data_IF_405498415240
#
_entry.id   IF_405498415240
#
_cell.length_a   1.000
_cell.length_b   1.000
_cell.length_c   1.000
_cell.angle_alpha   90.00
_cell.angle_beta   90.00
_cell.angle_gamma   90.00
#
_symmetry.space_group_name_H-M   'P 1'
#
loop_
_entity.id
_entity.type
_entity.pdbx_description
1 polymer ?
#
# COMPACT_ATOMS: atom_id res chain seq x y z
N UNK A 1 23.03 0.15 -13.23
CA UNK A 1 21.67 -0.88 -13.22
C UNK A 1 21.01 0.22 -13.52
N UNK A 2 19.81 0.52 -14.00
CA UNK A 2 18.60 1.28 -13.74
C UNK A 2 18.04 0.86 -12.47
N UNK A 3 17.07 2.08 -12.05
CA UNK A 3 15.98 2.57 -11.09
C UNK A 3 15.18 1.45 -10.97
N UNK A 4 14.23 1.49 -12.17
CA UNK A 4 13.41 0.32 -12.86
C UNK A 4 13.52 -1.22 -12.34
N UNK A 5 14.79 -1.14 -12.68
CA UNK A 5 15.59 -2.83 -12.28
C UNK A 5 16.01 -3.03 -10.59
N UNK A 6 16.37 -2.07 -10.22
CA UNK A 6 17.02 -2.08 -9.18
C UNK A 6 15.61 -2.59 -8.02
N UNK A 7 14.48 -1.57 -8.37
CA UNK A 7 13.09 -2.08 -7.82
C UNK A 7 12.43 -3.67 -8.52
N UNK A 8 12.76 -3.85 -9.24
CA UNK A 8 12.13 -5.58 -9.69
C UNK A 8 13.01 -6.32 -8.65
N UNK A 9 14.56 -5.87 -8.67
CA UNK A 9 15.22 -6.80 -7.64
C UNK A 9 14.77 -6.96 -6.39
N UNK A 10 14.89 -5.92 -5.25
CA UNK A 10 13.74 -5.38 -4.48
C UNK A 10 12.54 -6.34 -4.23
N UNK A 11 11.55 -6.07 -5.15
CA UNK A 11 10.33 -7.03 -5.10
C UNK A 11 10.55 -8.27 -5.13
N UNK A 12 11.42 -8.78 -5.57
CA UNK A 12 12.12 -10.51 -5.85
C UNK A 12 12.29 -10.69 -4.64
N UNK A 13 13.04 -10.14 -3.18
CA UNK A 13 12.93 -10.73 -1.95
C UNK A 13 12.50 -11.25 -1.42
N UNK A 14 12.45 -12.35 -1.15
CA UNK A 14 11.27 -12.92 -0.25
C UNK A 14 11.55 -12.81 1.31
N UNK A 15 12.65 -12.35 2.05
CA UNK A 15 12.51 -12.00 3.31
C UNK A 15 12.38 -10.60 3.97
N UNK A 16 11.46 -10.47 4.52
CA UNK A 16 10.86 -9.10 4.93
C UNK A 16 11.73 -8.09 5.38
N UNK A 17 12.78 -8.35 5.87
CA UNK A 17 13.46 -7.82 6.69
C UNK A 17 14.79 -7.18 5.15
N UNK A 18 15.31 -7.65 4.67
CA UNK A 18 16.05 -8.23 3.62
C UNK A 18 15.72 -7.13 2.55
N UNK A 19 14.50 -7.03 2.41
CA UNK A 19 13.29 -6.60 1.69
C UNK A 19 13.72 -5.14 1.75
N UNK A 20 13.21 -4.54 3.09
CA UNK A 20 13.40 -3.61 3.74
C UNK A 20 14.76 -2.41 3.43
N UNK A 21 15.72 -3.13 3.84
CA UNK A 21 17.26 -3.04 4.06
C UNK A 21 17.52 -2.26 2.51
N UNK A 22 17.22 -3.27 1.48
CA UNK A 22 17.20 -3.11 -0.10
C UNK A 22 16.49 -1.90 -0.42
N UNK A 23 15.43 -1.92 -0.38
CA UNK A 23 14.45 -0.45 0.05
C UNK A 23 15.35 0.73 0.42
N UNK A 24 15.09 1.12 1.28
CA UNK A 24 16.15 2.01 2.31
C UNK A 24 17.67 2.48 1.54
N UNK A 25 18.37 1.06 0.96
CA UNK A 25 19.80 1.67 0.33
C UNK A 25 19.31 2.22 -0.85
N UNK A 26 17.82 1.37 -1.77
CA UNK A 26 17.55 2.00 -3.11
C UNK A 26 17.39 3.49 -3.03
N UNK A 27 16.71 3.90 -1.88
CA UNK A 27 16.40 5.25 -1.94
C UNK A 27 17.32 5.95 -1.08
N UNK A 28 18.45 5.88 -0.43
CA UNK A 28 19.55 6.87 -0.12
C UNK A 28 20.74 6.58 -1.24
N UNK A 29 20.43 6.06 -2.15
CA UNK A 29 21.14 5.72 -3.65
C UNK A 29 20.48 5.83 -4.64
N UNK A 30 19.18 6.77 -4.82
CA UNK A 30 18.51 6.82 -6.15
C UNK A 30 19.09 7.49 -7.33
N UNK A 31 19.86 8.59 -6.43
CA UNK A 31 20.63 9.82 -7.33
C UNK A 31 21.33 9.34 -8.09
N UNK A 32 22.22 8.27 -7.65
CA UNK A 32 23.24 7.59 -8.53
C UNK A 32 22.70 6.76 -9.69
N UNK A 33 21.62 6.15 -9.54
CA UNK A 33 21.27 5.19 -10.14
C UNK A 33 20.37 5.83 -11.43
N UNK A 34 20.98 5.56 -12.65
CA UNK A 34 20.41 5.49 -13.94
C UNK A 34 18.91 5.28 -13.74
N UNK A 35 17.78 6.61 -14.58
CA UNK A 35 16.75 6.57 -14.42
C UNK A 35 16.30 6.30 -16.06
N UNK A 36 15.95 5.33 -16.42
CA UNK A 36 15.69 4.65 -17.62
C UNK A 36 13.98 4.26 -18.03
N UNK A 37 13.33 5.42 -18.45
CA UNK A 37 11.90 5.12 -18.47
C UNK A 37 11.45 4.67 -19.80
N UNK A 38 12.29 4.13 -20.52
CA UNK A 38 11.94 3.56 -21.87
C UNK A 38 12.16 2.38 -21.60
N UNK A 39 13.28 1.81 -20.72
CA UNK A 39 13.64 0.59 -20.75
C UNK A 39 12.39 -0.75 -20.40
N UNK A 40 12.43 -1.85 -21.43
CA UNK A 40 11.65 -2.76 -21.58
C UNK A 40 12.22 -3.85 -20.47
N UNK A 41 11.46 -3.86 -19.32
CA UNK A 41 12.02 -4.87 -18.49
C UNK A 41 11.12 -6.05 -18.70
N UNK A 42 11.76 -7.18 -18.28
CA UNK A 42 10.33 -8.81 -18.15
C UNK A 42 11.23 -8.88 -16.73
N UNK A 43 9.93 -9.67 -16.25
CA UNK A 43 10.43 -10.30 -15.04
C UNK A 43 10.43 -12.03 -15.63
N UNK A 44 12.13 -12.52 -14.99
CA UNK A 44 12.11 -13.82 -15.64
C UNK A 44 10.97 -14.91 -15.23
N UNK A 45 11.69 -15.78 -16.24
CA UNK A 45 11.02 -17.05 -15.65
C UNK A 45 10.34 -17.95 -14.48
N UNK A 46 11.27 -17.59 -13.65
CA UNK A 46 11.47 -18.59 -12.64
C UNK A 46 11.37 -17.60 -11.35
N UNK A 47 11.21 -16.03 -12.00
CA UNK A 47 10.86 -14.87 -10.80
C UNK A 47 9.45 -14.93 -10.17
N UNK A 48 8.86 -15.69 -9.04
CA UNK A 48 7.53 -15.42 -8.43
C UNK A 48 7.55 -14.01 -7.84
N UNK A 49 6.33 -12.88 -8.65
CA UNK A 49 5.84 -11.69 -7.98
C UNK A 49 4.83 -11.45 -7.05
N UNK A 50 5.20 -11.01 -6.01
CA UNK A 50 6.32 -10.26 -5.23
C UNK A 50 6.70 -11.32 -4.60
N UNK A 51 8.68 -11.32 -4.61
CA UNK A 51 9.07 -12.26 -3.35
C UNK A 51 8.19 -12.37 -1.87
N UNK A 52 8.15 -13.10 -1.40
CA UNK A 52 7.30 -13.43 -0.12
C UNK A 52 8.00 -14.46 0.65
N UNK A 53 8.16 -14.25 2.04
CA UNK A 53 8.18 -15.46 3.06
C UNK A 53 6.95 -16.89 3.21
N UNK A 54 7.43 -17.55 3.39
CA UNK A 54 6.41 -18.59 3.61
C UNK A 54 5.28 -18.39 4.31
N UNK A 55 5.66 -17.70 5.67
CA UNK A 55 4.28 -17.09 6.42
C UNK A 55 4.17 -15.27 6.11
N UNK A 56 3.52 -15.09 6.37
CA UNK A 56 2.31 -15.57 6.89
C UNK A 56 1.34 -16.54 5.51
N UNK A 57 0.38 -17.36 6.25
CA UNK A 57 -0.31 -18.06 5.41
C UNK A 57 -1.34 -17.48 4.85
N UNK A 58 -1.18 -17.61 3.27
CA UNK A 58 -2.32 -16.89 2.74
C UNK A 58 -4.05 -16.93 2.33
N UNK A 59 -4.88 -16.88 3.29
CA UNK A 59 -5.99 -17.17 3.11
C UNK A 59 -7.18 -16.22 2.64
N UNK A 60 -8.60 -16.91 2.26
CA UNK A 60 -9.64 -15.72 1.72
C UNK A 60 -9.89 -14.50 3.04
N UNK A 61 -10.20 -13.20 2.50
CA UNK A 61 -9.96 -12.35 3.43
C UNK A 61 -11.52 -12.32 4.43
N UNK A 62 -12.23 -13.19 3.83
CA UNK A 62 -13.96 -13.92 4.82
C UNK A 62 -13.45 -14.69 5.73
N UNK A 63 -12.46 -15.20 5.61
CA UNK A 63 -11.74 -16.41 6.74
C UNK A 63 -10.81 -16.03 7.91
N UNK A 64 -10.28 -14.70 7.61
CA UNK A 64 -9.04 -14.23 8.42
C UNK A 64 -10.36 -13.73 9.86
N UNK A 65 -10.12 -14.14 10.88
CA UNK A 65 -10.54 -14.22 11.89
C UNK A 65 -10.89 -12.51 12.32
N UNK A 66 -11.76 -11.79 12.86
CA UNK A 66 -11.83 -10.43 13.08
C UNK A 66 -11.06 -10.38 14.69
N UNK A 67 -10.03 -9.45 14.83
CA UNK A 67 -8.79 -8.80 15.56
C UNK A 67 -9.69 -7.65 16.38
N UNK A 68 -9.11 -7.79 17.78
CA UNK A 68 -9.61 -7.00 18.80
C UNK A 68 -8.33 -6.71 19.79
N UNK A 69 -8.21 -5.03 20.34
CA UNK A 69 -7.02 -4.81 20.81
C UNK A 69 -7.19 -5.26 22.29
N UNK A 70 -8.26 -5.46 22.58
CA UNK A 70 -8.54 -6.01 24.50
C UNK A 70 -7.81 -6.92 25.01
N UNK A 71 -7.50 -7.97 24.35
CA UNK A 71 -6.57 -8.73 24.76
C UNK A 71 -4.81 -8.88 24.12
N UNK A 72 -3.87 -9.17 24.86
CA UNK A 72 -2.15 -9.67 24.26
C UNK A 72 -2.42 -10.24 23.04
N UNK A 73 -2.94 -11.47 22.61
CA UNK A 73 -3.09 -12.21 21.48
C UNK A 73 -3.41 -11.02 20.20
N UNK A 74 -4.73 -10.65 20.85
CA UNK A 74 -5.48 -9.93 19.99
C UNK A 74 -5.35 -8.63 19.14
N UNK A 75 -4.22 -7.59 20.46
CA UNK A 75 -3.54 -6.66 19.94
C UNK A 75 -2.21 -7.20 19.04
N UNK A 76 -1.67 -8.26 19.24
CA UNK A 76 -0.37 -8.67 18.51
C UNK A 76 -0.91 -8.96 16.90
N UNK A 77 -2.42 -9.72 16.99
CA UNK A 77 -2.84 -10.06 15.66
C UNK A 77 -3.53 -9.12 15.01
N UNK A 78 -3.43 -8.18 15.72
CA UNK A 78 -4.21 -6.80 15.08
C UNK A 78 -3.16 -5.98 14.22
N UNK A 79 -2.33 -5.71 15.24
CA UNK A 79 -0.59 -5.40 15.11
C UNK A 79 0.15 -6.18 13.77
N UNK A 80 0.07 -7.54 13.75
CA UNK A 80 0.47 -8.14 12.79
C UNK A 80 -0.34 -7.84 11.41
N UNK A 81 -1.64 -7.77 11.65
CA UNK A 81 -2.45 -7.50 10.31
C UNK A 81 -2.17 -6.01 9.20
N UNK A 82 -1.80 -5.17 10.99
CA UNK A 82 -1.73 -3.92 9.80
C UNK A 82 -0.12 -3.94 9.31
N UNK A 83 1.14 -4.90 9.82
CA UNK A 83 2.16 -4.84 9.53
C UNK A 83 2.10 -5.89 8.16
N UNK A 84 1.27 -6.72 7.94
CA UNK A 84 1.17 -7.13 6.77
C UNK A 84 0.51 -6.10 5.32
N UNK A 85 -0.05 -5.15 5.84
CA UNK A 85 -0.45 -4.09 4.65
C UNK A 85 0.38 -3.32 4.33
N UNK A 86 1.60 -2.84 5.16
CA UNK A 86 3.09 -2.51 4.79
C UNK A 86 3.61 -3.11 4.14
N UNK A 87 3.79 -4.54 4.51
CA UNK A 87 4.81 -4.86 3.48
C UNK A 87 4.11 -5.24 2.36
N UNK A 88 2.92 -5.21 2.03
CA UNK A 88 2.37 -5.44 0.95
C UNK A 88 1.99 -4.09 0.02
N UNK A 89 2.03 -3.00 0.60
CA UNK A 89 2.31 -1.84 -0.12
C UNK A 89 3.66 -1.10 0.13
N UNK A 90 4.93 -1.83 0.66
CA UNK A 90 6.18 -1.67 -0.28
C UNK A 90 6.23 -2.74 -1.32
N UNK A 91 5.54 -3.70 -1.55
CA UNK A 91 5.33 -4.55 -2.97
C UNK A 91 4.71 -3.64 -3.90
N UNK A 92 3.74 -3.08 -3.69
CA UNK A 92 2.72 -2.42 -4.78
C UNK A 92 3.30 -0.87 -5.02
N UNK A 93 4.20 -0.38 -4.41
CA UNK A 93 4.86 0.95 -4.61
C UNK A 93 6.47 0.37 -5.52
N UNK A 94 7.33 -0.82 -5.41
CA UNK A 94 7.68 -1.30 -5.86
C UNK A 94 7.72 -2.03 -7.57
N UNK A 95 6.29 -2.58 -7.61
CA UNK A 95 5.95 -2.97 -8.65
C UNK A 95 5.10 -1.48 -9.75
N UNK A 96 4.59 -0.38 -8.87
CA UNK A 96 4.48 0.45 -9.74
C UNK A 96 6.19 1.38 -10.38
N UNK A 97 7.34 0.99 -9.62
CA UNK A 97 8.34 1.42 -9.78
C UNK A 97 8.88 1.12 -11.54
N UNK A 98 8.86 -0.21 -11.20
CA UNK A 98 9.37 -1.10 -12.23
C UNK A 98 8.57 -1.44 -13.83
N UNK A 99 7.07 -2.01 -13.00
CA UNK A 99 6.43 -2.13 -14.49
C UNK A 99 6.06 -1.41 -15.47
N UNK A 100 5.95 -0.08 -15.32
CA UNK A 100 5.02 0.81 -16.29
C UNK A 100 6.01 1.60 -16.94
N UNK A 101 6.68 1.41 -18.26
CA UNK A 101 7.53 2.16 -19.04
C UNK A 101 6.85 3.83 -19.36
N UNK A 102 7.60 4.20 -19.87
CA UNK A 102 7.00 5.61 -20.34
C UNK A 102 6.45 7.01 -19.50
N UNK A 103 6.54 6.43 -18.43
CA UNK A 103 5.67 7.38 -17.30
C UNK A 103 7.20 8.86 -16.97
N UNK A 104 6.87 9.82 -16.67
CA UNK A 104 7.52 10.81 -16.71
C UNK A 104 8.62 10.77 -15.20
N UNK A 105 9.84 10.80 -15.42
CA UNK A 105 10.88 10.69 -13.84
C UNK A 105 10.06 11.19 -12.32
N UNK A 106 9.35 11.70 -12.29
CA UNK A 106 8.63 11.89 -10.88
C UNK A 106 7.81 11.03 -10.74
N UNK A 107 7.05 10.27 -11.66
CA UNK A 107 6.38 9.12 -11.16
C UNK A 107 7.63 8.30 -10.29
N UNK A 108 8.24 8.34 -11.16
CA UNK A 108 9.34 7.17 -10.39
C UNK A 108 9.65 7.40 -9.25
N UNK A 109 10.31 8.54 -8.80
CA UNK A 109 10.45 9.26 -7.35
C UNK A 109 9.74 9.08 -6.71
N UNK A 110 8.23 9.31 -6.79
CA UNK A 110 7.49 9.53 -6.31
C UNK A 110 6.77 7.64 -5.52
N UNK A 111 6.73 7.07 -6.21
CA UNK A 111 6.55 5.91 -6.20
C UNK A 111 7.78 5.03 -5.10
N UNK A 112 9.22 5.10 -5.80
CA UNK A 112 10.19 4.68 -4.76
C UNK A 112 9.95 5.53 -3.11
N UNK A 113 9.91 7.07 -3.09
CA UNK A 113 9.52 7.77 -2.11
C UNK A 113 8.38 6.86 -1.32
N UNK A 114 7.11 5.96 -1.55
CA UNK A 114 6.17 5.54 -1.35
C UNK A 114 6.76 4.36 -0.41
N UNK A 115 7.49 3.24 -1.09
CA UNK A 115 8.30 1.88 -0.83
C UNK A 115 9.29 2.26 -0.15
N UNK A 116 9.83 3.88 -0.02
CA UNK A 116 10.60 3.75 1.49
C UNK A 116 9.87 3.80 2.47
N UNK A 117 9.33 4.77 2.42
CA UNK A 117 8.21 5.61 4.18
C UNK A 117 7.43 3.85 4.28
N UNK A 118 7.08 3.36 3.47
CA UNK A 118 6.36 1.87 3.99
C UNK A 118 7.34 0.95 4.52
N UNK A 119 8.22 0.75 4.25
CA UNK A 119 9.85 0.29 4.65
C UNK A 119 9.86 0.45 6.08
N UNK A 120 9.29 1.49 6.34
CA UNK A 120 9.99 2.07 7.85
C UNK A 120 8.80 1.70 8.36
N UNK A 121 7.47 1.97 8.00
CA UNK A 121 6.36 1.52 8.37
C UNK A 121 6.55 -0.19 9.40
N UNK A 122 6.77 -0.61 7.99
CA UNK A 122 7.11 -2.00 8.16
C UNK A 122 7.75 -2.22 9.30
N UNK A 123 8.89 -1.59 9.46
CA UNK A 123 10.44 -1.90 10.36
C UNK A 123 9.58 -1.70 11.64
N UNK A 124 9.18 -0.38 12.09
CA UNK A 124 8.37 0.09 13.32
C UNK A 124 7.55 -0.81 13.73
N UNK A 125 6.07 -1.22 12.89
CA UNK A 125 5.58 -2.60 13.46
C UNK A 125 5.92 -3.70 13.61
N UNK A 126 6.87 -4.15 13.25
CA UNK A 126 7.69 -5.87 13.15
C UNK A 126 8.67 -5.56 14.88
N UNK A 127 8.94 -4.55 15.06
CA UNK A 127 10.32 -4.08 16.00
C UNK A 127 9.04 -4.35 17.06
N UNK A 128 8.27 -3.57 17.15
CA UNK A 128 6.73 -3.63 17.77
C UNK A 128 6.33 -4.78 18.02
N UNK A 129 6.08 -5.80 17.00
CA UNK A 129 5.29 -6.74 17.12
C UNK A 129 6.44 -7.96 18.00
N UNK A 130 7.52 -7.73 17.61
CA UNK A 130 8.47 -8.59 18.59
C UNK A 130 8.43 -8.29 19.80
N UNK A 131 8.55 -6.91 20.42
CA UNK A 131 8.42 -7.02 21.82
C UNK A 131 7.23 -7.23 22.47
N UNK A 132 6.22 -7.79 21.48
CA UNK A 132 5.08 -8.43 22.26
C UNK A 132 5.08 -9.66 22.28
N UNK A 133 6.35 -10.30 21.96
CA UNK A 133 6.38 -11.83 21.92
C UNK A 133 6.15 -12.70 20.54
N UNK A 134 6.19 -11.51 19.11
CA UNK A 134 5.34 -12.28 18.41
C UNK A 134 5.85 -11.92 16.91
N UNK A 135 5.96 -12.77 15.82
CA UNK A 135 7.24 -12.46 15.22
C UNK A 135 5.55 -12.41 13.34
N UNK A 136 6.23 -11.88 12.25
CA UNK A 136 5.46 -11.54 11.36
C UNK A 136 5.33 -13.30 10.86
N UNK A 137 4.29 -13.66 10.29
CA UNK A 137 4.08 -14.97 10.05
C UNK A 137 3.29 -15.81 10.91
N UNK A 138 3.11 -15.15 12.44
CA UNK A 138 2.20 -15.74 13.43
C UNK A 138 0.82 -16.17 12.94
N UNK A 139 0.70 -15.33 12.39
CA UNK A 139 -0.97 -15.15 11.93
C UNK A 139 -1.39 -14.96 10.59
N UNK A 140 -2.59 -15.93 10.40
CA UNK A 140 -2.98 -16.12 8.81
C UNK A 140 -3.31 -14.34 8.63
N UNK A 141 -3.20 -14.46 6.91
CA UNK A 141 -3.07 -13.22 6.14
C UNK A 141 -4.22 -13.08 5.46
N UNK A 142 -4.51 -12.13 4.57
CA UNK A 142 -5.28 -12.18 3.23
C UNK A 142 -4.06 -11.22 2.11
N UNK A 143 -4.50 -11.73 0.93
CA UNK A 143 -3.77 -11.01 -0.16
C UNK A 143 -4.12 -9.97 -1.56
N UNK A 144 -5.28 -10.00 -0.97
CA UNK A 144 -6.89 -8.82 -1.61
C UNK A 144 -5.68 -7.66 -2.37
N UNK A 145 -4.67 -6.74 -1.70
CA UNK A 145 -3.84 -5.62 -2.45
C UNK A 145 -3.36 -6.27 -3.48
N UNK A 146 -2.52 -7.55 -3.67
CA UNK A 146 -1.73 -7.91 -4.44
C UNK A 146 -2.71 -8.38 -6.05
N UNK A 147 -3.45 -9.01 -5.51
CA UNK A 147 -4.55 -9.37 -6.21
C UNK A 147 -5.04 -8.10 -7.09
N UNK A 148 -5.56 -7.28 -6.63
CA UNK A 148 -5.31 -5.76 -7.70
C UNK A 148 -4.62 -5.18 -8.69
N UNK A 149 -3.23 -5.55 -8.00
CA UNK A 149 -1.79 -5.27 -8.18
C UNK A 149 -2.20 -6.60 -9.36
N UNK A 150 -1.98 -7.09 -9.44
CA UNK A 150 -2.30 -8.48 -10.63
C UNK A 150 -2.88 -8.17 -11.81
N UNK A 151 -4.45 -7.65 -11.16
CA UNK A 151 -5.55 -7.46 -12.45
C UNK A 151 -5.16 -6.43 -13.35
N UNK A 152 -4.43 -5.71 -12.43
CA UNK A 152 -4.29 -4.08 -13.01
C UNK A 152 -2.79 -4.07 -13.64
N UNK A 153 -2.07 -5.35 -13.97
CA UNK A 153 -0.62 -5.50 -14.50
C UNK A 153 -0.60 -4.68 -15.71
N UNK A 154 -1.28 -4.52 -16.46
CA UNK A 154 -1.11 -4.09 -18.08
C UNK A 154 -1.73 -2.73 -18.39
N UNK A 155 -2.21 -1.98 -17.01
CA UNK A 155 -2.92 -0.77 -17.37
C UNK A 155 -2.60 0.08 -16.44
N UNK A 156 -1.45 0.94 -16.29
CA UNK A 156 -0.98 2.05 -15.42
C UNK A 156 -2.14 2.92 -14.90
N UNK A 157 -2.90 3.63 -16.06
CA UNK A 157 -4.04 3.80 -15.41
C UNK A 157 -5.67 3.38 -14.33
N UNK A 158 -5.34 1.94 -15.05
CA UNK A 158 -6.46 0.83 -13.45
C UNK A 158 -5.68 1.21 -12.15
N UNK A 159 -3.82 0.95 -12.43
CA UNK A 159 -3.58 0.42 -11.55
C UNK A 159 -3.63 1.96 -10.72
N UNK A 160 -3.82 3.03 -10.93
CA UNK A 160 -3.15 4.26 -10.08
C UNK A 160 -5.07 4.72 -9.42
N UNK A 161 -6.28 4.14 -10.17
CA UNK A 161 -7.39 4.14 -9.84
C UNK A 161 -7.43 3.49 -9.13
N UNK A 162 -7.24 2.12 -9.41
CA UNK A 162 -7.81 1.16 -8.08
C UNK A 162 -6.79 0.39 -7.22
N UNK A 163 -5.78 0.58 -7.06
CA UNK A 163 -4.97 0.42 -5.99
C UNK A 163 -4.07 1.30 -4.99
N UNK A 164 -3.55 2.48 -5.14
CA UNK A 164 -2.97 3.74 -4.05
C UNK A 164 -5.20 4.45 -3.59
N UNK A 165 -5.61 5.11 -4.89
CA UNK A 165 -6.90 5.82 -4.64
C UNK A 165 -8.14 5.25 -4.30
N UNK A 166 -8.10 3.69 -4.34
CA UNK A 166 -9.17 2.39 -3.70
C UNK A 166 -8.62 1.85 -2.32
N UNK A 167 -7.74 1.02 -2.71
CA UNK A 167 -7.60 -0.01 -2.07
C UNK A 167 -6.84 1.02 -0.95
N UNK A 168 -5.92 1.30 -0.88
CA UNK A 168 -4.87 2.12 0.20
C UNK A 168 -5.68 3.44 1.08
N UNK A 169 -6.63 4.24 0.07
CA UNK A 169 -7.52 5.14 0.88
C UNK A 169 -8.31 4.25 1.73
N UNK A 170 -8.32 2.85 1.88
CA UNK A 170 -9.12 2.40 2.98
C UNK A 170 -8.57 2.98 3.99
N UNK A 171 -7.25 2.82 4.37
CA UNK A 171 -6.43 2.98 5.25
C UNK A 171 -6.95 4.46 5.62
N UNK A 172 -6.85 5.60 5.00
CA UNK A 172 -7.10 6.35 5.88
C UNK A 172 -8.65 6.83 6.15
N UNK A 173 -9.35 5.90 6.23
CA UNK A 173 -11.04 5.43 6.53
C UNK A 173 -10.93 4.55 8.20
N UNK A 174 -10.53 2.97 7.71
CA UNK A 174 -9.95 2.63 8.87
C UNK A 174 -9.09 3.01 10.10
N UNK A 175 -7.90 3.47 9.94
CA UNK A 175 -7.23 4.10 10.91
C UNK A 175 -7.68 4.45 12.34
N UNK A 176 -8.38 5.84 11.52
CA UNK A 176 -9.14 6.13 12.94
C UNK A 176 -10.15 5.63 13.79
N UNK A 177 -10.85 4.71 13.50
CA UNK A 177 -11.96 3.64 14.09
C UNK A 177 -10.72 2.52 14.66
N UNK A 178 -9.80 2.39 14.40
CA UNK A 178 -8.67 1.17 14.90
C UNK A 178 -8.17 1.81 16.48
N UNK A 179 -7.33 3.43 15.90
CA UNK A 179 -6.85 4.33 17.06
C UNK A 179 -7.99 4.57 18.18
N UNK A 180 -9.11 4.36 17.98
CA UNK A 180 -10.02 4.92 18.72
C UNK A 180 -10.11 3.28 19.46
N UNK A 181 -9.88 2.20 19.33
CA UNK A 181 -10.40 0.94 19.60
C UNK A 181 -9.26 0.76 20.74
N UNK A 182 -7.65 0.88 20.15
CA UNK A 182 -6.48 1.21 21.00
C UNK A 182 -6.32 2.13 21.92
N UNK A 183 -6.75 3.36 22.20
CA UNK A 183 -7.06 4.90 22.75
C UNK A 183 -7.87 3.75 23.60
N UNK A 184 -8.57 2.88 23.78
CA UNK A 184 -9.60 2.84 24.74
C UNK A 184 -9.30 1.10 25.28
N UNK A 185 -8.46 0.58 24.86
CA UNK A 185 -8.00 -0.45 25.44
C UNK A 185 -6.87 0.01 26.70
N UNK A 186 -6.58 1.15 26.45
CA UNK A 186 -5.82 1.84 27.76
C UNK A 186 -4.95 0.95 28.15
N UNK A 187 -3.73 0.21 27.36
CA UNK A 187 -2.52 -0.57 27.63
C UNK A 187 -1.12 0.31 27.03
N UNK A 188 0.09 -0.23 27.93
CA UNK A 188 0.93 0.67 27.08
C UNK A 188 1.22 0.08 25.58
N UNK A 189 1.14 -0.80 24.89
CA UNK A 189 1.20 -1.23 24.37
C UNK A 189 0.23 -1.14 22.94
N UNK A 190 -0.84 -0.70 23.42
CA UNK A 190 -2.13 -0.75 22.28
C UNK A 190 -1.89 0.88 22.47
N UNK A 191 -1.66 1.57 23.28
CA UNK A 191 -0.97 3.21 23.46
C UNK A 191 -0.22 3.35 22.41
N UNK A 192 0.77 2.60 22.45
CA UNK A 192 1.93 2.95 21.35
C UNK A 192 1.70 2.05 20.33
N UNK A 193 0.96 1.63 20.15
CA UNK A 193 0.40 0.87 18.56
C UNK A 193 -0.32 2.34 17.82
N UNK A 194 -1.12 2.79 18.46
CA UNK A 194 -1.82 4.09 18.35
C UNK A 194 -1.18 5.40 18.16
N UNK A 195 -0.28 5.31 18.77
CA UNK A 195 0.91 6.55 17.97
C UNK A 195 1.79 5.97 16.66
N UNK A 196 2.28 5.04 16.70
CA UNK A 196 2.33 4.82 15.17
C UNK A 196 1.49 4.68 14.18
N UNK A 197 0.31 4.47 14.78
CA UNK A 197 -0.83 4.69 13.38
C UNK A 197 -1.01 6.11 13.21
N UNK A 198 -1.05 7.13 13.79
CA UNK A 198 -1.19 8.23 14.18
C UNK A 198 0.35 8.77 13.15
N UNK A 199 1.44 8.36 12.90
CA UNK A 199 2.78 8.23 12.07
C UNK A 199 1.91 7.76 10.76
N UNK A 200 1.62 6.55 10.80
CA UNK A 200 1.16 6.08 8.88
C UNK A 200 0.12 6.67 8.37
N UNK A 201 -1.05 7.52 9.05
CA UNK A 201 -2.29 7.99 8.83
C UNK A 201 -1.78 8.97 8.18
N UNK A 202 -1.07 9.71 8.62
CA UNK A 202 0.04 10.87 8.32
C UNK A 202 0.68 11.10 6.89
N UNK A 203 1.65 10.02 6.86
CA UNK A 203 2.24 9.97 5.74
C UNK A 203 1.10 9.12 4.36
N UNK A 204 0.11 8.27 4.63
CA UNK A 204 -0.64 7.69 3.84
C UNK A 204 -1.56 8.82 2.93
N UNK A 205 -1.77 10.05 3.91
CA UNK A 205 -2.89 11.50 2.70
C UNK A 205 -1.12 11.34 1.81
N UNK A 206 -0.13 11.35 2.54
CA UNK A 206 0.49 12.01 0.97
C UNK A 206 1.23 10.66 -0.10
N UNK A 207 0.27 8.91 -0.09
CA UNK A 207 0.49 7.66 -0.26
C UNK A 207 -0.61 7.88 -1.39
N UNK A 208 -1.31 8.38 -0.58
CA UNK A 208 -2.70 8.50 -1.55
C UNK A 208 -2.97 9.68 -2.41
N UNK A 209 -2.25 10.83 -1.99
CA UNK A 209 -2.02 12.24 -3.24
C UNK A 209 -1.51 11.30 -4.21
N UNK A 210 -0.47 10.97 -4.29
CA UNK A 210 0.18 10.50 -4.88
C UNK A 210 -0.53 9.78 -6.33
N UNK A 211 -1.12 8.23 -5.58
CA UNK A 211 -1.84 8.27 -6.57
C UNK A 211 -2.77 8.98 -7.33
N UNK A 212 -3.89 9.89 -6.34
CA UNK A 212 -4.86 10.76 -7.30
C UNK A 212 -4.02 11.41 -7.98
N UNK A 213 -2.63 11.81 -8.01
CA UNK A 213 -2.22 12.78 -8.83
C UNK A 213 -1.97 12.05 -10.07
N UNK A 214 -1.39 10.78 -9.89
CA UNK A 214 -0.72 9.90 -11.66
C UNK A 214 -2.25 9.77 -11.65
N UNK A 215 -3.25 9.64 -11.28
CA UNK A 215 -5.01 9.06 -11.70
C UNK A 215 -4.84 10.31 -12.65
N UNK A 216 -5.07 11.06 -12.15
CA UNK A 216 -5.54 12.32 -12.83
C UNK A 216 -4.69 12.89 -14.18
N UNK A 217 -3.24 12.51 -13.55
CA UNK A 217 -2.33 13.14 -14.96
C UNK A 217 -2.71 12.50 -16.38
N UNK A 218 -3.01 10.84 -15.94
CA UNK A 218 -3.06 9.87 -16.75
C UNK A 218 -4.58 10.15 -17.40
N UNK A 219 -5.38 10.61 -16.83
CA UNK A 219 -6.81 11.11 -17.25
C UNK A 219 -6.71 12.38 -18.25
N UNK A 220 -6.09 13.18 -17.92
CA UNK A 220 -5.80 14.09 -19.09
C UNK A 220 -5.34 13.84 -20.04
N UNK A 221 -3.83 13.08 -20.02
CA UNK A 221 -3.49 12.65 -21.17
C UNK A 221 -4.27 12.01 -22.24
N UNK A 222 -5.02 11.35 -21.72
CA UNK A 222 -6.21 10.46 -22.36
C UNK A 222 -7.34 11.33 -22.92
N UNK A 223 -7.82 12.51 -22.28
CA UNK A 223 -8.71 13.14 -22.52
C UNK A 223 -9.87 12.34 -21.81
N UNK A 224 -9.80 12.16 -20.89
CA UNK A 224 -10.58 11.17 -19.93
C UNK A 224 -11.26 12.25 -18.49
N UNK A 225 -12.85 11.74 -17.90
CA UNK A 225 -13.26 12.45 -17.03
C UNK A 225 -12.94 11.72 -16.53
N UNK A 226 -12.06 12.33 -15.20
CA UNK A 226 -11.89 11.08 -13.91
C UNK A 226 -12.80 10.62 -13.19
N UNK A 227 -13.87 10.73 -12.71
CA UNK A 227 -15.10 10.54 -12.24
C UNK A 227 -16.07 9.29 -13.39
N UNK A 228 -16.34 9.80 -14.71
CA UNK A 228 -16.44 8.68 -15.40
C UNK A 228 -15.55 7.72 -15.46
N UNK A 229 -14.63 7.82 -15.30
CA UNK A 229 -13.55 6.40 -15.91
C UNK A 229 -13.65 5.53 -14.56
N UNK A 230 -13.27 6.23 -13.50
CA UNK A 230 -13.39 5.59 -12.50
C UNK A 230 -14.21 4.75 -12.33
N UNK A 231 -15.26 5.13 -12.57
CA UNK A 231 -16.88 4.61 -12.13
C UNK A 231 -16.75 3.33 -13.50
N UNK A 232 -16.04 3.33 -14.40
CA UNK A 232 -15.87 2.19 -15.48
C UNK A 232 -14.88 1.23 -14.92
N UNK A 233 -13.67 2.09 -14.69
CA UNK A 233 -12.70 0.95 -13.77
C UNK A 233 -13.04 0.08 -12.80
N UNK A 234 -13.87 0.63 -11.67
CA UNK A 234 -14.30 -0.40 -11.06
C UNK A 234 -15.25 -1.55 -11.11
N UNK A 235 -16.13 -1.37 -11.94
CA UNK A 235 -16.89 -2.29 -12.56
C UNK A 235 -16.21 -3.27 -13.33
N UNK A 236 -15.36 -2.75 -14.35
CA UNK A 236 -14.78 -3.49 -15.42
C UNK A 236 -13.42 -4.93 -14.58
N UNK A 237 -13.01 -3.97 -13.42
CA UNK A 237 -12.06 -4.93 -12.73
C UNK A 237 -12.56 -5.37 -11.46
N UNK A 238 -13.78 -5.09 -11.02
CA UNK A 238 -14.82 -5.66 -9.86
C UNK A 238 -14.11 -5.27 -8.52
N UNK A 239 -14.12 -4.16 -8.79
CA UNK A 239 -13.54 -3.46 -7.13
C UNK A 239 -13.82 -3.62 -6.24
N UNK A 240 -13.70 -3.68 -5.33
CA UNK A 240 -14.63 -3.69 -3.84
C UNK A 240 -15.64 -2.48 -3.59
N UNK A 241 -16.34 -2.88 -3.00
CA UNK A 241 -17.55 -2.10 -2.64
C UNK A 241 -17.00 -1.09 -1.68
N UNK A 242 -16.47 0.19 -1.80
CA UNK A 242 -16.27 1.06 -0.70
C UNK A 242 -18.15 1.23 0.20
N UNK A 243 -17.19 1.48 1.17
CA UNK A 243 -18.66 1.63 2.44
C UNK A 243 -18.12 2.60 3.39
N UNK A 244 -19.14 3.52 4.01
CA UNK A 244 -19.12 3.98 5.38
C UNK A 244 -18.22 4.12 6.46
N UNK A 245 -18.13 4.54 7.66
CA UNK A 245 -17.24 5.69 7.49
C UNK A 245 -16.52 6.03 6.81
N UNK A 246 -16.26 7.46 5.76
CA UNK A 246 -15.33 7.61 5.28
C UNK A 246 -14.73 9.02 6.27
N UNK A 247 -13.31 9.21 6.70
CA UNK A 247 -12.19 10.12 6.88
C UNK A 247 -12.36 11.34 5.84
N UNK A 248 -13.26 11.83 5.07
CA UNK A 248 -13.54 12.77 4.19
C UNK A 248 -12.40 14.26 4.21
N UNK A 249 -11.83 14.38 5.06
CA UNK A 249 -10.93 15.28 5.57
C UNK A 249 -9.89 14.74 5.35
N UNK A 250 -9.35 13.46 5.45
CA UNK A 250 -8.47 13.16 4.98
C UNK A 250 -8.29 12.87 3.54
N UNK A 251 -9.10 12.28 3.05
CA UNK A 251 -9.67 11.85 1.87
C UNK A 251 -9.30 13.50 0.87
N UNK A 252 -10.13 14.85 1.26
CA UNK A 252 -9.87 15.97 0.34
C UNK A 252 -8.21 16.40 0.60
N UNK A 253 -7.29 15.99 2.05
CA UNK A 253 -5.57 16.38 1.79
C UNK A 253 -5.22 15.60 1.20
N UNK A 254 -5.53 14.20 1.02
CA UNK A 254 -5.12 13.04 -0.34
C UNK A 254 -5.20 14.01 -1.58
N UNK A 255 -6.51 15.00 -1.96
CA UNK A 255 -6.67 15.43 -2.88
C UNK A 255 -8.01 14.58 -4.03
N UNK A 256 -8.57 14.22 -2.93
CA UNK A 256 -10.15 13.95 -4.01
C UNK A 256 -11.10 15.33 -3.84
N UNK A 257 -11.57 15.41 -5.08
CA UNK A 257 -12.56 16.74 -5.20
C UNK A 257 -13.81 15.98 -4.69
N UNK A 258 -14.67 17.36 -4.52
CA UNK A 258 -15.90 17.36 -4.42
C UNK A 258 -16.54 16.49 -5.26
N UNK A 259 -16.65 16.36 -6.50
CA UNK A 259 -17.40 15.43 -6.73
C UNK A 259 -16.77 14.30 -7.10
N UNK A 260 -15.74 13.16 -6.60
CA UNK A 260 -15.15 12.12 -6.02
C UNK A 260 -15.68 11.89 -5.06
N UNK A 261 -16.04 12.69 -4.31
CA UNK A 261 -16.70 12.31 -2.41
C UNK A 261 -17.92 12.21 -2.85
N UNK A 262 -18.65 13.14 -3.37
CA UNK A 262 -20.32 12.80 -3.45
C UNK A 262 -20.39 11.84 -4.11
N UNK A 263 -19.80 11.14 -5.37
CA UNK A 263 -20.10 9.37 -5.37
C UNK A 263 -19.55 8.88 -4.63
N UNK A 264 -18.82 8.93 -3.53
CA UNK A 264 -18.36 7.83 -2.48
C UNK A 264 -19.47 7.47 -1.88
N UNK A 265 -20.15 9.19 -1.20
CA UNK A 265 -21.25 9.07 -0.44
C UNK A 265 -22.34 8.63 -0.85
N UNK A 266 -22.87 8.97 -2.59
CA UNK A 266 -23.89 8.98 -2.80
C UNK A 266 -24.12 7.46 -3.70
N UNK A 267 -22.96 6.53 -3.59
CA UNK A 267 -23.42 4.98 -4.67
C UNK A 267 -23.29 4.16 -3.72
#
# INVERSE_FOLDING_TARGET
MSLRRLALTALCICDPLEKVQAVQLLWATQKDAMLSPNEQLHQETHQTLPGRPVLPRLIPAKHVPTRTPFTPEGLAALLHAVCHIEFNAINLALDAVWRFPHMPEPYYTDWLRVAYEESQHFEMLHTHLQGLGHRYGDFDAHDGMWHMCQKTADDVLARMALVPRTLEARGLDATPLIQAKLRKANTVNALRTADFLDIILREEVGHVAIGNHWYRWLCEQRGLDPVAHYRELTRRYEAPKLRPPFNTEARQRAGFTEAELDYLLGG
#
